data_IF_926159255884
#
_entry.id   IF_926159255884
#
_cell.length_a   1.000
_cell.length_b   1.000
_cell.length_c   1.000
_cell.angle_alpha   90.00
_cell.angle_beta   90.00
_cell.angle_gamma   90.00
#
_symmetry.space_group_name_H-M   'P 1'
#
loop_
_entity.id
_entity.type
_entity.pdbx_description
1 polymer ?
#
# COMPACT_ATOMS: atom_id res chain seq x y z
N UNK A 1 -14.28 -8.10 6.47
CA UNK A 1 -12.69 -7.86 7.85
C UNK A 1 -11.67 -6.96 7.10
N UNK A 2 -11.28 -6.03 7.96
CA UNK A 2 -10.67 -5.08 7.62
C UNK A 2 -9.13 -5.80 7.45
N UNK A 3 -8.08 -5.17 6.15
CA UNK A 3 -7.18 -5.78 6.02
C UNK A 3 -5.74 -5.71 7.18
N UNK A 4 -6.14 -5.28 7.72
CA UNK A 4 -5.33 -4.90 9.18
C UNK A 4 -5.43 -5.99 10.62
N UNK A 5 -6.38 -6.34 10.60
CA UNK A 5 -6.93 -7.13 11.59
C UNK A 5 -6.14 -8.70 11.03
N UNK A 6 -6.08 -8.93 9.83
CA UNK A 6 -5.53 -10.16 9.26
C UNK A 6 -4.07 -9.88 9.78
N UNK A 7 -3.57 -8.97 9.54
CA UNK A 7 -2.32 -9.08 9.58
C UNK A 7 -1.78 -8.76 11.44
N UNK A 8 -2.74 -8.20 12.24
CA UNK A 8 -2.10 -8.49 13.43
C UNK A 8 -2.23 -9.85 14.02
N UNK A 9 -3.42 -11.08 13.19
CA UNK A 9 -3.89 -12.03 13.60
C UNK A 9 -2.55 -12.97 13.48
N UNK A 10 -2.16 -12.49 12.18
CA UNK A 10 -0.86 -13.60 11.63
C UNK A 10 0.53 -13.07 12.46
N UNK A 11 0.38 -11.76 13.06
CA UNK A 11 1.91 -11.47 13.63
C UNK A 11 1.53 -11.80 15.41
N UNK A 12 0.42 -11.50 15.81
CA UNK A 12 0.07 -12.24 17.31
C UNK A 12 0.16 -14.09 16.97
N UNK A 13 -0.38 -14.39 16.37
CA UNK A 13 0.41 -16.09 15.76
C UNK A 13 1.27 -16.40 15.95
N UNK A 14 2.31 -15.85 15.42
CA UNK A 14 3.63 -15.87 15.30
C UNK A 14 3.97 -15.53 16.34
N UNK A 15 4.07 -14.82 17.35
CA UNK A 15 4.83 -14.34 18.08
C UNK A 15 4.19 -15.31 19.95
N UNK A 16 2.81 -15.82 19.77
CA UNK A 16 1.95 -17.03 20.58
C UNK A 16 2.78 -18.29 20.56
N UNK A 17 3.10 -18.43 19.15
CA UNK A 17 3.29 -19.93 18.34
C UNK A 17 1.63 -20.54 18.20
N UNK A 18 0.70 -19.80 18.30
CA UNK A 18 -0.94 -20.37 18.07
C UNK A 18 -1.53 -20.24 17.10
N UNK A 19 -3.04 -21.18 16.75
CA UNK A 19 -3.88 -20.39 15.63
C UNK A 19 -4.89 -19.53 16.42
N UNK A 20 -4.89 -18.42 15.58
CA UNK A 20 -6.04 -17.58 15.86
C UNK A 20 -7.46 -17.75 15.09
N UNK A 21 -8.77 -17.23 15.14
CA UNK A 21 -9.58 -17.04 14.34
C UNK A 21 -9.19 -16.06 13.69
N UNK A 22 -9.49 -15.77 12.54
CA UNK A 22 -9.68 -14.93 11.99
C UNK A 22 -10.13 -13.16 11.87
N UNK A 23 -11.31 -13.10 13.12
CA UNK A 23 -11.68 -12.34 13.85
C UNK A 23 -11.24 -11.92 15.81
N UNK A 24 -10.53 -13.14 15.51
CA UNK A 24 -10.32 -12.80 17.72
C UNK A 24 -9.92 -11.31 18.00
N UNK A 25 -10.05 -11.17 18.78
CA UNK A 25 -10.30 -9.79 19.69
C UNK A 25 -8.90 -10.11 20.71
N UNK A 26 -8.20 -9.57 20.29
CA UNK A 26 -6.46 -9.17 21.53
C UNK A 26 -7.60 -8.28 22.43
N UNK A 27 -6.82 -9.10 23.40
CA UNK A 27 -7.19 -8.19 25.15
C UNK A 27 -5.96 -6.96 25.27
N UNK A 28 -6.27 -5.94 25.93
CA UNK A 28 -5.10 -4.83 25.96
C UNK A 28 -3.73 -5.46 26.47
N UNK A 29 -3.85 -6.29 27.12
CA UNK A 29 -2.77 -6.56 27.83
C UNK A 29 -1.83 -7.95 27.01
N UNK A 30 -2.92 -8.15 25.98
CA UNK A 30 -2.08 -8.94 25.17
C UNK A 30 -1.57 -7.86 24.15
N UNK A 31 -1.71 -6.67 23.72
CA UNK A 31 -1.08 -5.75 22.96
C UNK A 31 -0.13 -5.06 23.77
N UNK A 32 -0.24 -4.89 25.27
CA UNK A 32 0.58 -4.36 25.51
C UNK A 32 2.00 -4.94 26.12
N UNK A 33 2.09 -6.40 25.90
CA UNK A 33 2.83 -7.19 26.23
C UNK A 33 4.07 -7.08 24.51
N UNK A 34 3.77 -6.75 23.61
CA UNK A 34 4.69 -6.47 22.35
C UNK A 34 5.53 -5.85 22.26
N UNK A 35 6.99 -6.15 22.21
CA UNK A 35 8.17 -5.64 22.27
C UNK A 35 8.39 -5.15 20.51
N UNK A 36 9.41 -4.36 20.59
CA UNK A 36 10.11 -3.85 19.17
C UNK A 36 10.72 -5.42 18.64
N UNK A 37 11.14 -6.02 19.53
CA UNK A 37 11.91 -7.54 18.93
C UNK A 37 11.16 -8.81 18.25
N UNK A 38 10.11 -8.85 18.59
CA UNK A 38 8.85 -9.53 18.23
C UNK A 38 8.67 -9.13 16.87
N UNK A 39 8.25 -7.73 16.94
CA UNK A 39 8.09 -7.02 15.42
C UNK A 39 9.39 -7.26 14.70
N UNK A 40 10.33 -7.69 14.87
CA UNK A 40 11.43 -7.37 14.49
C UNK A 40 12.21 -8.89 13.78
N UNK A 41 11.82 -9.76 14.79
CA UNK A 41 11.73 -11.19 14.25
C UNK A 41 10.87 -11.66 13.17
N UNK A 42 9.49 -11.01 13.24
CA UNK A 42 8.34 -11.47 12.58
C UNK A 42 8.52 -10.31 11.61
N UNK A 43 9.02 -9.39 11.28
CA UNK A 43 9.01 -8.78 9.73
C UNK A 43 10.47 -9.95 9.11
N UNK A 44 11.60 -10.04 10.08
CA UNK A 44 12.75 -10.88 9.49
C UNK A 44 11.85 -11.77 8.48
N UNK A 45 11.54 -12.78 9.41
CA UNK A 45 10.69 -14.19 8.93
C UNK A 45 10.09 -13.69 7.30
N UNK A 46 9.53 -12.31 7.76
CA UNK A 46 8.63 -12.07 6.44
C UNK A 46 9.56 -12.22 5.24
N UNK A 47 10.22 -11.14 5.57
CA UNK A 47 11.21 -10.57 4.72
C UNK A 47 12.33 -11.85 4.11
N UNK A 48 13.24 -12.80 4.91
CA UNK A 48 14.37 -13.24 4.77
C UNK A 48 14.11 -14.56 4.79
N UNK A 49 12.62 -15.19 5.16
CA UNK A 49 11.97 -16.56 5.64
C UNK A 49 13.07 -16.95 7.01
N UNK A 50 14.09 -16.34 7.74
CA UNK A 50 14.34 -16.61 9.51
C UNK A 50 14.08 -15.07 9.79
N UNK A 51 13.69 -15.41 10.85
CA UNK A 51 13.28 -14.32 12.19
C UNK A 51 14.65 -14.00 12.64
N UNK A 52 15.67 -14.85 12.84
CA UNK A 52 17.21 -14.07 13.12
C UNK A 52 18.09 -14.25 11.69
N UNK A 53 18.09 -13.27 10.50
CA UNK A 53 18.81 -13.37 9.46
C UNK A 53 20.23 -13.11 9.29
N UNK A 54 20.80 -14.17 9.50
CA UNK A 54 22.44 -14.06 8.82
C UNK A 54 22.56 -12.39 8.29
N UNK A 55 23.77 -12.09 8.35
CA UNK A 55 24.20 -10.82 7.83
C UNK A 55 24.16 -10.91 5.74
N UNK A 56 24.98 -12.43 5.57
CA UNK A 56 24.79 -12.56 4.00
C UNK A 56 23.36 -12.68 3.31
N UNK A 57 22.50 -12.94 4.15
CA UNK A 57 20.82 -13.10 3.75
C UNK A 57 20.60 -12.20 3.10
N UNK A 58 19.97 -12.31 2.49
CA UNK A 58 19.14 -11.14 1.16
C UNK A 58 17.58 -11.59 1.76
N UNK A 59 16.30 -10.23 1.54
CA UNK A 59 15.48 -9.99 2.12
C UNK A 59 14.65 -9.92 0.31
N UNK A 60 14.55 -11.27 0.15
CA UNK A 60 14.02 -11.87 -0.86
C UNK A 60 12.47 -12.48 -0.92
N UNK A 61 12.05 -12.52 0.00
CA UNK A 61 10.28 -12.63 0.22
C UNK A 61 9.44 -11.75 0.55
N UNK A 62 9.78 -10.38 1.14
CA UNK A 62 8.79 -9.40 1.05
C UNK A 62 9.58 -7.97 0.54
N UNK A 63 8.81 -7.21 -0.02
CA UNK A 63 9.24 -5.48 -0.08
C UNK A 63 9.20 -4.91 1.17
N UNK A 64 10.20 -3.82 1.14
CA UNK A 64 9.81 -2.83 2.26
C UNK A 64 8.38 -2.05 2.40
N UNK A 65 7.74 -2.00 1.33
CA UNK A 65 6.46 -1.53 1.19
C UNK A 65 5.52 -2.24 2.13
N UNK A 66 5.65 -3.72 1.99
CA UNK A 66 5.18 -4.43 2.19
C UNK A 66 4.45 -4.51 3.80
N UNK A 67 6.10 -4.05 4.52
CA UNK A 67 6.37 -4.35 5.75
C UNK A 67 6.14 -3.35 6.39
N UNK A 68 6.19 -1.90 5.76
CA UNK A 68 5.65 -0.99 5.82
C UNK A 68 4.25 -0.74 6.05
N UNK A 69 3.43 -1.55 5.33
CA UNK A 69 1.90 -1.68 5.38
C UNK A 69 1.78 -2.40 6.94
N UNK A 70 2.21 -3.68 7.19
CA UNK A 70 2.67 -4.71 8.21
C UNK A 70 2.37 -3.75 9.57
N UNK A 71 3.78 -2.54 9.76
CA UNK A 71 4.02 -2.03 10.51
C UNK A 71 2.89 -1.31 11.16
N UNK A 72 2.56 -0.54 9.76
CA UNK A 72 0.88 0.82 9.81
C UNK A 72 -0.36 -0.24 10.41
N UNK A 73 -0.47 -1.57 9.74
CA UNK A 73 -1.72 -2.32 10.18
C UNK A 73 -1.50 -2.61 11.64
N UNK A 74 -0.17 -2.76 12.62
CA UNK A 74 -0.14 -3.66 13.73
C UNK A 74 -0.31 -2.18 14.54
N UNK A 75 0.20 -1.11 14.26
CA UNK A 75 0.31 0.47 15.05
C UNK A 75 -1.18 0.78 14.90
N UNK A 76 -2.13 0.47 14.68
CA UNK A 76 -3.30 1.14 14.51
C UNK A 76 -4.32 0.21 15.70
N UNK A 77 -3.65 -0.99 16.11
CA UNK A 77 -4.35 -1.93 17.43
C UNK A 77 -3.58 -1.41 19.08
N UNK A 78 -2.28 -0.54 18.67
CA UNK A 78 -1.41 -0.35 19.62
C UNK A 78 -2.36 0.65 20.55
N UNK A 79 -2.21 0.39 21.95
CA UNK A 79 -2.97 1.21 22.89
C UNK A 79 -2.00 2.54 23.18
N UNK A 80 -1.13 2.35 22.75
CA UNK A 80 -0.33 3.33 23.01
C UNK A 80 0.32 3.82 21.85
N UNK A 81 -1.02 4.20 20.40
CA UNK A 81 -0.74 4.47 19.12
C UNK A 81 0.03 5.77 18.80
N UNK A 82 0.05 7.08 19.91
CA UNK A 82 0.58 8.14 19.18
C UNK A 82 2.00 8.56 20.80
N UNK A 83 2.14 7.51 21.00
CA UNK A 83 3.23 7.70 21.99
C UNK A 83 4.43 6.76 21.23
N UNK A 84 5.59 7.79 21.05
CA UNK A 84 7.01 6.90 20.24
C UNK A 84 7.16 5.88 21.63
N UNK A 85 8.05 5.00 21.23
CA UNK A 85 8.62 3.69 21.75
C UNK A 85 9.95 4.49 22.42
N UNK A 86 9.66 4.24 23.88
CA UNK A 86 11.12 4.58 24.69
C UNK A 86 11.74 3.17 25.22
N UNK A 87 13.12 3.58 24.90
CA UNK A 87 13.43 2.06 24.80
C UNK A 87 14.22 1.89 26.45
N UNK A 88 14.29 3.01 27.31
CA UNK A 88 14.83 2.99 28.56
C UNK A 88 13.16 2.61 29.70
N UNK A 89 12.32 2.86 29.34
CA UNK A 89 11.12 2.56 30.14
C UNK A 89 10.59 1.23 29.37
N UNK A 90 11.21 0.64 28.74
CA UNK A 90 10.38 -0.39 27.58
C UNK A 90 8.44 -0.08 27.13
N UNK A 91 8.37 1.25 27.39
CA UNK A 91 7.11 1.58 26.76
C UNK A 91 6.40 2.50 25.79
N UNK A 92 5.32 2.35 25.17
CA UNK A 92 4.84 3.12 23.77
C UNK A 92 4.54 2.05 23.31
N UNK A 93 4.44 2.84 21.83
CA UNK A 93 4.48 2.18 20.29
C UNK A 93 5.30 0.96 20.06
N UNK A 94 5.50 0.03 20.45
CA UNK A 94 7.14 -0.50 19.57
C UNK A 94 6.94 -0.64 18.03
N UNK A 95 5.98 -0.61 17.05
CA UNK A 95 6.89 -0.02 15.92
C UNK A 95 6.48 1.17 15.84
N UNK A 96 6.87 1.93 16.65
CA UNK A 96 7.22 3.23 16.32
C UNK A 96 9.05 3.07 16.58
N UNK A 97 9.55 1.99 17.20
CA UNK A 97 10.97 2.24 17.62
C UNK A 97 11.86 2.10 16.85
N UNK A 98 13.17 2.64 17.17
CA UNK A 98 14.25 3.22 16.11
C UNK A 98 14.44 1.62 15.36
N UNK A 99 14.82 0.45 16.26
CA UNK A 99 14.70 -1.16 15.84
C UNK A 99 14.15 -1.38 13.91
N UNK A 100 12.78 -1.28 14.58
CA UNK A 100 11.73 -1.87 13.71
C UNK A 100 12.21 -0.64 12.47
N UNK A 101 12.21 0.42 12.67
CA UNK A 101 12.54 1.36 11.09
C UNK A 101 13.99 1.31 10.83
N UNK A 102 14.94 0.59 11.30
CA UNK A 102 16.19 0.22 11.11
C UNK A 102 15.97 -1.06 9.95
N UNK A 103 15.73 -1.99 10.25
CA UNK A 103 14.79 -2.82 9.71
C UNK A 103 14.38 -2.75 8.36
N UNK A 104 13.18 -2.04 8.31
CA UNK A 104 12.92 -1.02 7.02
C UNK A 104 13.60 -0.91 6.31
N UNK A 105 15.01 -0.08 6.91
CA UNK A 105 15.72 0.51 6.12
C UNK A 105 16.49 -0.08 5.68
N UNK A 106 17.28 -0.96 6.06
CA UNK A 106 17.75 -2.70 5.37
C UNK A 106 17.14 -3.41 4.57
N UNK A 107 16.02 -3.51 4.62
CA UNK A 107 15.50 -4.10 3.46
C UNK A 107 15.16 -3.03 2.16
N UNK A 108 15.11 -1.91 2.61
CA UNK A 108 14.61 -0.72 1.57
C UNK A 108 16.76 -0.23 0.41
N UNK A 109 17.61 -0.68 1.67
CA UNK A 109 18.77 -0.43 0.95
C UNK A 109 19.23 -1.69 0.30
N UNK A 110 18.47 -3.50 0.19
CA UNK A 110 18.99 -4.33 -0.78
C UNK A 110 17.84 -4.36 -1.70
N UNK A 111 17.32 -3.74 -1.47
CA UNK A 111 15.93 -3.44 -3.13
C UNK A 111 16.62 -2.01 -3.78
N UNK A 112 16.85 -1.06 -3.42
CA UNK A 112 18.05 -0.04 -4.05
C UNK A 112 19.03 -0.68 -4.72
N UNK A 113 19.44 -1.56 -4.25
CA UNK A 113 20.71 -2.83 -4.83
C UNK A 113 20.31 -3.57 -5.68
N UNK A 114 19.03 -3.80 -5.97
CA UNK A 114 18.70 -4.88 -6.60
C UNK A 114 19.31 -6.15 -6.14
N UNK A 115 19.17 -6.54 -4.81
CA UNK A 115 19.40 -7.70 -4.60
C UNK A 115 18.04 -8.07 -3.47
N UNK A 116 17.14 -7.18 -3.15
CA UNK A 116 16.24 -7.54 -2.90
C UNK A 116 15.04 -8.13 -4.09
N UNK A 117 13.87 -7.98 -3.56
CA UNK A 117 12.59 -8.64 -4.50
C UNK A 117 12.20 -7.16 -5.05
N UNK A 118 12.25 -8.02 -6.69
CA UNK A 118 11.64 -6.79 -7.97
C UNK A 118 10.31 -6.07 -7.81
N UNK A 119 10.56 -5.19 -8.02
CA UNK A 119 9.18 -3.97 -8.45
C UNK A 119 8.41 -4.96 -9.29
N UNK A 120 7.33 -4.71 -8.64
CA UNK A 120 5.63 -4.77 -9.75
C UNK A 120 5.01 -3.84 -10.40
N UNK A 121 5.80 -2.80 -9.74
CA UNK A 121 5.18 -1.62 -10.38
C UNK A 121 4.97 -1.24 -11.45
N UNK A 122 3.97 -1.22 -11.62
CA UNK A 122 3.94 -0.98 -13.51
C UNK A 122 3.98 0.66 -13.66
N UNK A 123 4.83 0.76 -14.69
CA UNK A 123 5.09 1.85 -15.32
C UNK A 123 3.84 2.67 -15.93
N UNK A 124 3.97 4.23 -16.14
CA UNK A 124 3.09 4.59 -16.98
C UNK A 124 2.87 4.45 -18.15
N UNK A 125 1.88 4.66 -18.90
CA UNK A 125 1.51 4.31 -20.52
C UNK A 125 1.95 5.71 -20.78
N UNK A 126 2.80 5.63 -22.23
CA UNK A 126 3.45 6.18 -22.97
C UNK A 126 2.33 6.65 -24.03
N UNK A 127 2.46 7.96 -24.31
CA UNK A 127 2.06 8.75 -25.25
C UNK A 127 1.13 7.80 -26.52
N UNK A 128 2.01 6.94 -27.23
CA UNK A 128 1.84 6.02 -28.30
C UNK A 128 1.66 5.00 -27.63
N UNK A 129 1.22 4.36 -26.47
CA UNK A 129 0.78 3.26 -26.35
C UNK A 129 -0.89 3.46 -25.57
N UNK A 130 -1.03 4.72 -25.50
CA UNK A 130 -2.26 5.40 -25.59
C UNK A 130 -3.27 5.65 -26.05
N UNK A 131 -2.04 6.41 -27.68
CA UNK A 131 -2.62 6.62 -28.95
C UNK A 131 -3.55 5.58 -29.21
N UNK A 132 -2.59 4.25 -29.44
CA UNK A 132 -2.96 2.46 -29.68
C UNK A 132 -3.61 2.11 -28.96
N UNK A 133 -4.20 2.52 -27.59
CA UNK A 133 -5.29 1.66 -26.39
C UNK A 133 -6.34 2.65 -27.29
N UNK A 134 -6.54 3.70 -27.48
CA UNK A 134 -7.59 4.56 -28.42
C UNK A 134 -8.18 4.23 -29.64
N UNK A 135 -7.47 3.85 -30.45
CA UNK A 135 -7.52 2.95 -31.50
C UNK A 135 -8.08 1.56 -31.89
N UNK A 136 -7.43 0.84 -30.81
CA UNK A 136 -7.96 -0.08 -30.59
C UNK A 136 -9.48 -0.13 -29.95
N UNK A 137 -9.92 0.66 -29.16
CA UNK A 137 -10.93 1.02 -28.44
C UNK A 137 -12.64 1.34 -29.63
N UNK A 138 -11.63 2.28 -30.58
CA UNK A 138 -12.56 2.93 -31.47
C UNK A 138 -12.76 1.72 -32.76
N UNK A 139 -11.76 0.68 -32.93
CA UNK A 139 -12.30 -0.48 -33.81
C UNK A 139 -13.36 -1.49 -33.40
N UNK A 140 -13.28 -1.24 -32.40
CA UNK A 140 -14.42 -2.65 -31.74
C UNK A 140 -16.06 -1.74 -31.74
N UNK A 141 -16.19 -3.00 -33.03
CA UNK A 141 -17.61 -2.62 -33.84
C UNK A 141 -18.40 -3.15 -32.76
N UNK A 142 -18.23 -4.58 -32.80
CA UNK A 142 -19.37 -5.03 -31.67
C UNK A 142 -19.80 -4.54 -30.30
N UNK A 143 -19.24 -3.34 -30.03
CA UNK A 143 -19.73 -3.13 -28.60
C UNK A 143 -20.82 -1.31 -28.96
N UNK A 144 -20.54 -1.32 -30.39
CA UNK A 144 -21.79 0.06 -30.48
C UNK A 144 -21.19 1.19 -30.17
N UNK A 145 -22.36 1.54 -28.86
CA UNK A 145 -22.09 3.18 -28.96
C UNK A 145 -20.88 2.81 -27.02
N UNK A 146 -20.75 1.96 -26.55
CA UNK A 146 -19.80 2.04 -25.33
C UNK A 146 -18.52 2.37 -25.59
N UNK A 147 -18.05 1.59 -27.14
CA UNK A 147 -16.35 2.14 -27.38
C UNK A 147 -16.69 3.59 -27.24
N UNK A 148 -17.25 4.78 -27.68
CA UNK A 148 -17.19 6.22 -27.59
C UNK A 148 -17.44 6.71 -26.36
N UNK A 149 -18.06 5.83 -25.32
CA UNK A 149 -17.92 6.23 -23.90
C UNK A 149 -16.62 5.95 -22.97
N UNK A 150 -16.23 4.82 -23.37
CA UNK A 150 -14.86 4.13 -22.92
C UNK A 150 -13.99 5.28 -23.72
N UNK A 151 -13.60 5.25 -24.96
CA UNK A 151 -12.86 6.23 -25.53
C UNK A 151 -12.89 7.57 -25.01
N UNK A 152 -14.14 8.24 -24.73
CA UNK A 152 -14.50 9.71 -23.95
C UNK A 152 -13.82 9.60 -22.14
N UNK A 153 -13.93 8.35 -22.06
CA UNK A 153 -13.76 8.22 -20.39
C UNK A 153 -11.93 8.05 -20.34
N UNK A 154 -11.16 7.18 -21.30
CA UNK A 154 -9.79 7.50 -21.24
C UNK A 154 -9.18 8.84 -21.51
N UNK A 155 -9.74 9.42 -22.88
CA UNK A 155 -9.31 10.68 -23.33
C UNK A 155 -9.32 11.59 -22.11
N UNK A 156 -10.52 11.97 -20.97
CA UNK A 156 -11.03 12.80 -20.13
C UNK A 156 -9.50 12.37 -18.79
N UNK A 157 -9.58 10.86 -18.82
CA UNK A 157 -8.61 10.83 -18.00
C UNK A 157 -7.43 11.20 -17.98
N UNK A 158 -6.59 11.03 -19.17
CA UNK A 158 -5.27 11.27 -19.56
C UNK A 158 -5.30 12.88 -19.60
N UNK A 159 -6.16 13.77 -20.17
CA UNK A 159 -5.92 15.11 -20.14
C UNK A 159 -6.01 15.42 -18.75
N UNK A 160 -6.85 15.22 -17.50
CA UNK A 160 -6.99 15.80 -16.46
C UNK A 160 -5.66 14.98 -15.26
N UNK A 161 -5.20 14.04 -15.58
CA UNK A 161 -4.45 13.21 -14.82
C UNK A 161 -5.15 12.67 -13.67
N UNK A 162 -6.10 12.20 -13.81
CA UNK A 162 -7.49 11.64 -12.99
C UNK A 162 -7.01 10.27 -12.69
N UNK A 163 -7.56 9.86 -11.29
CA UNK A 163 -7.69 9.00 -11.21
C UNK A 163 -9.14 8.23 -11.97
N UNK A 164 -9.14 6.70 -12.07
CA UNK A 164 -10.41 5.98 -12.93
C UNK A 164 -11.78 6.39 -11.88
N UNK A 165 -11.03 6.03 -10.51
CA UNK A 165 -12.30 5.85 -9.89
C UNK A 165 -13.01 7.48 -9.69
N UNK A 166 -12.40 8.68 -9.80
CA UNK A 166 -12.93 9.75 -9.71
C UNK A 166 -13.34 9.72 -10.56
N UNK A 167 -13.28 9.46 -12.07
CA UNK A 167 -13.43 9.40 -13.44
C UNK A 167 -15.08 9.01 -13.59
N UNK A 168 -14.87 7.49 -12.68
CA UNK A 168 -16.44 6.71 -12.83
C UNK A 168 -17.40 7.55 -11.82
N UNK A 169 -17.20 8.74 -10.92
CA UNK A 169 -17.69 9.41 -10.37
C UNK A 169 -17.96 11.65 -11.01
N UNK A 170 -17.50 11.50 -12.03
CA UNK A 170 -17.56 12.36 -12.97
C UNK A 170 -19.31 12.69 -13.13
N UNK A 171 -19.80 13.69 -12.40
CA UNK A 171 -21.28 14.36 -13.40
C UNK A 171 -21.69 15.33 -13.93
N UNK A 172 -22.56 15.35 -14.49
CA UNK A 172 -22.50 16.81 -15.67
C UNK A 172 -22.48 18.33 -14.84
N UNK A 173 -22.85 18.31 -13.83
CA UNK A 173 -22.62 19.83 -12.74
C UNK A 173 -21.09 19.42 -12.06
N UNK A 174 -20.49 18.76 -12.55
CA UNK A 174 -18.71 18.91 -12.47
C UNK A 174 -18.00 19.83 -13.39
N UNK A 175 -18.63 19.86 -14.77
CA UNK A 175 -18.26 20.51 -15.74
C UNK A 175 -19.36 21.91 -15.69
N UNK A 176 -18.31 23.51 -16.03
CA UNK A 176 -19.05 24.80 -15.84
C UNK A 176 -18.13 25.28 -17.14
N UNK A 177 -18.81 26.29 -17.94
CA UNK A 177 -18.42 27.41 -18.89
C UNK A 177 -17.22 27.92 -18.40
N UNK A 178 -16.11 28.29 -18.65
CA UNK A 178 -14.93 29.05 -18.55
C UNK A 178 -15.48 30.47 -18.42
N UNK A 179 -15.34 31.28 -17.40
CA UNK A 179 -15.96 32.88 -17.83
C UNK A 179 -14.42 33.71 -18.27
N UNK A 180 -13.63 33.31 -18.39
CA UNK A 180 -12.44 33.52 -19.27
C UNK A 180 -11.76 33.21 -20.15
N UNK A 181 -12.10 31.84 -20.16
CA UNK A 181 -11.92 31.15 -22.06
C UNK A 181 -13.03 30.73 -22.31
N UNK A 182 -13.99 31.22 -23.25
CA UNK A 182 -14.74 31.15 -23.60
C UNK A 182 -15.20 30.04 -24.24
N UNK A 183 -14.03 29.35 -24.91
CA UNK A 183 -13.55 28.23 -25.92
C UNK A 183 -13.10 27.08 -24.44
N UNK A 184 -13.86 26.87 -23.29
CA UNK A 184 -12.87 26.22 -22.35
C UNK A 184 -14.25 26.04 -21.21
N UNK A 185 -14.03 24.44 -21.31
CA UNK A 185 -14.74 24.17 -19.64
C UNK A 185 -14.02 24.06 -18.64
N UNK A 186 -14.24 24.19 -17.58
CA UNK A 186 -14.10 24.23 -16.28
C UNK A 186 -14.43 22.50 -15.68
N UNK A 187 -13.69 22.04 -15.54
CA UNK A 187 -13.95 20.33 -14.72
C UNK A 187 -13.54 20.68 -13.13
N UNK A 188 -14.64 20.33 -12.48
CA UNK A 188 -14.19 20.36 -10.45
C UNK A 188 -14.36 18.98 -10.25
N UNK A 189 -13.67 18.45 -10.21
CA UNK A 189 -13.37 16.23 -9.86
C UNK A 189 -13.31 16.36 -8.70
#
# INVERSE_FOLDING_TARGET
MTRYKVILVKFMAFMDGAEYANNHEFTTEALLRIMPDDLCRWMNKRAFDDPEPRDEMKPVFARSSTLEFAKKAISSFMPRVNMTWDPVTAQGNPTRSEAVNKLIKRVKRFEVRREGVSSNARRSIEFDEFINLLSLVRSEEERGGTRYLVGSALTLQWHIMARIDDMMKLQFSNFMPNPQYPSTLLCQV
#
